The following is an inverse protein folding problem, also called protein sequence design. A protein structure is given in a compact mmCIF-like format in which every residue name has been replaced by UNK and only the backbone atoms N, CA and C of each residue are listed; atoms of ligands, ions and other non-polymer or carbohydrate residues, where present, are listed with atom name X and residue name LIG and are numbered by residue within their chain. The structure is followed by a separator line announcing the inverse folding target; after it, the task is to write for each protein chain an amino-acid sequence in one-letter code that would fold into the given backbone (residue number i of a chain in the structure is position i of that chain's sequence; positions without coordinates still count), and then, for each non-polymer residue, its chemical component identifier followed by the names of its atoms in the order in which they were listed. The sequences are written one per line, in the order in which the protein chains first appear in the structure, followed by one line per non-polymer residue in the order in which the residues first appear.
data_IF_149195740954
#
_entry.id   IF_149195740954
#
_cell.length_a   1.000
_cell.length_b   1.000
_cell.length_c   1.000
_cell.angle_alpha   90.00
_cell.angle_beta   90.00
_cell.angle_gamma   90.00
#
_symmetry.space_group_name_H-M   'P 1'
#
loop_
_entity.id
_entity.type
_entity.pdbx_description
1 polymer ?
#
# COMPACT_ATOMS: atom_id res chain seq x y z
N UNK A 1 -36.52 -28.61 -32.59
CA UNK A 1 -35.38 -29.10 -31.57
C UNK A 1 -35.02 -27.85 -32.25
N UNK A 2 -34.05 -26.78 -31.11
CA UNK A 2 -32.93 -25.87 -31.78
C UNK A 2 -32.32 -25.72 -30.26
N UNK A 3 -30.98 -26.31 -30.27
CA UNK A 3 -30.50 -25.93 -28.78
C UNK A 3 -29.86 -24.94 -28.93
N UNK A 4 -30.33 -24.37 -27.75
CA UNK A 4 -29.88 -22.84 -26.89
C UNK A 4 -28.57 -23.14 -26.32
N UNK A 5 -27.58 -22.51 -27.11
CA UNK A 5 -26.42 -22.99 -26.09
C UNK A 5 -26.08 -21.28 -25.13
N UNK A 6 -26.78 -21.43 -24.31
CA UNK A 6 -27.00 -20.50 -23.15
C UNK A 6 -25.16 -20.04 -23.22
N UNK A 7 -24.29 -19.00 -23.86
CA UNK A 7 -23.02 -18.99 -23.43
C UNK A 7 -23.71 -17.94 -21.85
N UNK A 8 -22.25 -18.76 -20.60
CA UNK A 8 -22.26 -18.31 -19.64
C UNK A 8 -21.68 -17.17 -19.23
N UNK A 9 -21.98 -16.04 -19.16
CA UNK A 9 -20.87 -14.55 -18.70
C UNK A 9 -19.72 -15.02 -17.45
N UNK A 10 -18.96 -15.24 -17.70
CA UNK A 10 -17.50 -15.62 -16.82
C UNK A 10 -16.93 -13.96 -16.01
N UNK A 11 -16.51 -14.26 -15.08
CA UNK A 11 -15.72 -13.18 -14.64
C UNK A 11 -14.30 -13.01 -14.69
N UNK A 12 -14.31 -11.96 -15.32
CA UNK A 12 -12.61 -11.78 -15.99
C UNK A 12 -11.51 -11.37 -14.58
N UNK A 13 -10.78 -12.90 -14.88
CA UNK A 13 -9.35 -12.57 -13.03
C UNK A 13 -8.67 -12.05 -14.27
N UNK A 14 -7.81 -11.38 -13.23
CA UNK A 14 -6.65 -10.91 -13.59
C UNK A 14 -5.44 -11.31 -15.06
N UNK A 15 -6.03 -12.47 -15.04
CA UNK A 15 -4.79 -13.36 -16.06
C UNK A 15 -5.38 -13.67 -17.54
N UNK A 16 -6.65 -13.35 -17.32
CA UNK A 16 -7.38 -12.89 -19.02
C UNK A 16 -8.09 -14.63 -19.20
N UNK A 17 -8.08 -15.41 -18.14
CA UNK A 17 -8.68 -16.85 -17.75
C UNK A 17 -9.75 -16.50 -17.61
N UNK A 18 -11.10 -16.67 -18.26
CA UNK A 18 -12.79 -16.91 -17.95
C UNK A 18 -12.91 -17.58 -16.88
N UNK A 19 -13.01 -17.31 -15.78
CA UNK A 19 -13.59 -18.41 -14.72
C UNK A 19 -15.24 -18.41 -14.60
N UNK A 20 -15.66 -19.96 -14.87
CA UNK A 20 -17.12 -19.82 -14.77
C UNK A 20 -17.44 -18.98 -12.89
N UNK A 21 -18.75 -18.40 -13.33
CA UNK A 21 -19.02 -17.25 -12.09
C UNK A 21 -19.53 -18.46 -11.44
N UNK A 22 -20.03 -19.55 -11.88
CA UNK A 22 -20.51 -20.38 -10.76
C UNK A 22 -19.05 -20.85 -9.82
N UNK A 23 -18.53 -21.62 -10.41
CA UNK A 23 -16.92 -21.94 -10.05
C UNK A 23 -16.49 -20.62 -8.57
N UNK A 24 -16.55 -19.24 -8.91
CA UNK A 24 -16.36 -18.02 -8.49
C UNK A 24 -17.29 -18.20 -6.92
N UNK A 25 -18.67 -18.31 -7.48
CA UNK A 25 -19.73 -18.38 -6.15
C UNK A 25 -19.36 -19.64 -5.14
N UNK A 26 -19.29 -20.79 -5.82
CA UNK A 26 -19.28 -21.67 -4.56
C UNK A 26 -17.84 -21.27 -4.00
N UNK A 27 -16.60 -20.88 -4.48
CA UNK A 27 -15.31 -21.08 -3.22
C UNK A 27 -16.35 -20.08 -2.81
N UNK A 28 -16.32 -18.50 -2.99
CA UNK A 28 -16.83 -17.49 -2.09
C UNK A 28 -18.02 -18.25 -0.83
N UNK A 29 -19.34 -18.70 -1.52
CA UNK A 29 -20.31 -19.26 -0.68
C UNK A 29 -19.40 -20.09 0.34
N UNK A 30 -18.63 -20.98 -0.09
CA UNK A 30 -17.82 -22.06 0.97
C UNK A 30 -16.96 -21.65 1.94
N UNK A 31 -16.36 -20.44 1.73
CA UNK A 31 -15.36 -19.61 2.17
C UNK A 31 -16.14 -19.08 3.27
N UNK A 32 -17.61 -18.22 3.02
CA UNK A 32 -18.49 -17.26 3.69
C UNK A 32 -19.18 -18.58 5.31
N UNK A 33 -19.36 -19.60 4.05
CA UNK A 33 -19.87 -20.62 5.30
C UNK A 33 -18.61 -21.03 6.44
N UNK A 34 -17.75 -21.23 5.86
CA UNK A 34 -16.96 -21.73 7.02
C UNK A 34 -16.34 -20.41 7.80
N UNK A 35 -16.32 -19.61 7.61
CA UNK A 35 -16.13 -18.39 8.12
C UNK A 35 -17.66 -18.25 9.49
N UNK A 36 -18.78 -19.00 9.29
CA UNK A 36 -20.18 -18.68 9.41
C UNK A 36 -20.27 -19.80 11.02
N UNK A 37 -19.35 -21.05 10.24
CA UNK A 37 -19.59 -22.24 11.54
C UNK A 37 -18.19 -22.34 11.86
N UNK A 38 -17.10 -21.30 11.92
CA UNK A 38 -15.94 -21.17 12.88
C UNK A 38 -14.93 -22.16 12.65
N UNK A 39 -15.11 -22.87 11.32
CA UNK A 39 -14.37 -23.63 10.70
C UNK A 39 -12.84 -23.47 9.39
N UNK A 40 -11.90 -22.81 10.86
CA UNK A 40 -11.02 -22.13 10.42
C UNK A 40 -9.52 -22.66 10.69
N UNK A 41 -8.43 -22.73 10.29
CA UNK A 41 -7.10 -22.97 11.40
C UNK A 41 -6.39 -21.85 11.18
N UNK A 42 -5.94 -21.68 12.97
CA UNK A 42 -5.11 -20.71 13.53
C UNK A 42 -3.44 -20.89 12.83
N UNK A 43 -2.54 -20.29 12.13
CA UNK A 43 -1.45 -20.45 12.14
C UNK A 43 -0.55 -19.09 12.90
N UNK A 44 -0.12 -19.74 14.03
CA UNK A 44 0.56 -18.96 14.53
C UNK A 44 2.49 -18.59 14.51
N UNK A 45 2.55 -17.62 13.77
CA UNK A 45 3.89 -16.76 13.36
C UNK A 45 4.70 -16.61 15.12
N UNK A 46 5.85 -16.92 15.03
CA UNK A 46 6.43 -16.45 16.22
C UNK A 46 7.82 -16.25 15.64
N UNK A 47 8.30 -15.06 16.00
CA UNK A 47 9.64 -14.30 15.79
C UNK A 47 10.17 -13.04 16.23
N UNK A 48 9.12 -12.05 16.28
CA UNK A 48 9.48 -10.77 16.67
C UNK A 48 9.50 -10.82 18.33
N UNK A 49 9.83 -9.91 18.98
CA UNK A 49 10.27 -9.83 20.41
C UNK A 49 9.56 -8.87 20.96
N UNK A 50 9.22 -7.75 19.90
CA UNK A 50 8.16 -6.82 20.70
C UNK A 50 7.07 -6.85 19.46
N UNK A 51 6.07 -5.54 19.52
CA UNK A 51 5.05 -5.09 18.89
C UNK A 51 5.55 -5.49 17.93
N UNK A 52 4.49 -5.73 16.72
CA UNK A 52 4.48 -5.56 15.31
C UNK A 52 3.53 -4.49 15.30
N UNK A 53 3.91 -3.60 14.45
CA UNK A 53 3.35 -2.18 13.99
C UNK A 53 2.31 -2.20 12.52
N UNK A 54 2.96 -3.14 11.91
CA UNK A 54 3.35 -3.02 10.47
C UNK A 54 3.32 -4.27 9.07
N UNK A 55 2.45 -4.63 8.59
CA UNK A 55 2.43 -5.81 7.96
C UNK A 55 1.79 -5.58 6.52
N UNK A 56 2.38 -6.34 5.49
CA UNK A 56 2.26 -6.59 4.02
C UNK A 56 2.06 -7.49 3.62
N UNK A 57 1.11 -8.25 2.67
CA UNK A 57 0.36 -9.73 2.17
C UNK A 57 0.34 -9.39 0.37
N UNK A 58 1.09 -10.53 0.19
CA UNK A 58 1.12 -10.82 -1.48
C UNK A 58 0.98 -12.30 -1.50
N UNK A 59 -0.45 -12.99 -2.11
CA UNK A 59 -0.46 -14.06 -2.36
C UNK A 59 0.41 -14.11 -3.81
N UNK A 60 0.24 -13.65 -4.81
CA UNK A 60 1.44 -13.86 -6.01
C UNK A 60 2.18 -12.96 -6.65
N UNK A 61 3.23 -13.32 -6.02
CA UNK A 61 4.72 -12.81 -6.67
C UNK A 61 5.01 -13.75 -7.61
N UNK A 62 6.22 -12.87 -8.59
CA UNK A 62 6.64 -13.48 -9.67
C UNK A 62 7.55 -13.97 -9.28
N UNK A 63 7.48 -15.63 -10.03
CA UNK A 63 8.68 -16.59 -9.56
C UNK A 63 8.42 -17.64 -8.15
N UNK A 64 7.96 -16.79 -7.90
CA UNK A 64 7.32 -17.97 -6.34
C UNK A 64 5.47 -18.66 -6.31
N UNK A 65 5.92 -20.00 -5.62
CA UNK A 65 4.83 -20.29 -5.78
C UNK A 65 3.81 -20.19 -4.62
N UNK A 66 4.09 -19.63 -3.50
CA UNK A 66 3.59 -19.96 -2.33
C UNK A 66 3.80 -18.03 -1.83
N UNK A 67 3.18 -17.98 -0.78
CA UNK A 67 2.26 -16.51 -0.63
C UNK A 67 3.40 -15.86 0.73
N UNK A 68 3.82 -14.24 0.19
CA UNK A 68 4.46 -13.93 1.39
C UNK A 68 4.06 -13.01 2.14
N UNK A 69 4.02 -13.26 3.54
CA UNK A 69 3.86 -11.69 4.30
C UNK A 69 4.97 -11.22 4.98
N UNK A 70 5.34 -10.16 4.60
CA UNK A 70 6.19 -9.21 5.45
C UNK A 70 5.95 -8.24 6.38
N UNK A 71 6.39 -8.27 7.80
CA UNK A 71 6.18 -7.83 8.94
C UNK A 71 7.21 -6.91 9.29
N UNK A 72 6.68 -5.53 10.59
CA UNK A 72 7.67 -4.79 10.47
C UNK A 72 7.44 -4.43 12.21
N UNK A 73 8.64 -4.32 12.80
CA UNK A 73 7.70 -4.36 14.17
C UNK A 73 9.16 -3.36 15.04
N UNK A 74 8.12 -3.20 16.70
CA UNK A 74 9.13 -2.12 17.42
C UNK A 74 10.03 -2.54 17.90
N UNK A 75 10.89 -4.28 17.62
CA UNK A 75 12.05 -4.90 18.00
C UNK A 75 12.88 -4.36 16.79
N UNK A 76 12.99 -3.04 16.00
CA UNK A 76 13.67 -2.90 14.91
C UNK A 76 14.05 -3.50 13.67
N UNK A 77 13.34 -5.17 13.55
CA UNK A 77 13.48 -5.70 12.70
C UNK A 77 12.25 -5.63 11.52
N UNK A 78 12.55 -6.29 10.74
CA UNK A 78 11.76 -6.64 9.41
C UNK A 78 11.60 -8.21 8.78
N UNK A 79 10.67 -9.07 9.09
CA UNK A 79 10.44 -10.29 8.90
C UNK A 79 10.04 -11.04 7.86
N UNK A 80 10.57 -11.56 7.04
CA UNK A 80 10.11 -11.97 5.45
C UNK A 80 9.50 -13.50 5.41
N UNK A 81 7.65 -13.59 5.67
CA UNK A 81 7.60 -15.14 6.09
C UNK A 81 7.07 -15.62 4.60
N UNK A 82 7.38 -17.03 4.51
CA UNK A 82 6.80 -18.08 3.89
C UNK A 82 5.67 -18.45 4.71
N UNK A 83 4.63 -17.66 4.18
CA UNK A 83 2.90 -18.39 4.96
C UNK A 83 2.28 -19.92 4.36
N UNK A 84 3.10 -20.40 3.63
CA UNK A 84 2.87 -21.76 3.16
C UNK A 84 3.58 -22.73 4.34
N UNK A 85 4.22 -22.56 4.54
CA UNK A 85 5.38 -23.36 5.76
C UNK A 85 4.93 -22.89 7.20
N UNK A 86 5.08 -21.81 7.16
CA UNK A 86 5.03 -20.31 8.18
C UNK A 86 6.44 -20.40 8.76
N UNK A 87 7.71 -20.74 7.92
CA UNK A 87 9.13 -20.22 8.75
C UNK A 87 9.03 -18.81 7.89
N UNK A 88 10.43 -18.32 8.59
CA UNK A 88 10.90 -16.85 8.20
C UNK A 88 11.78 -17.42 7.30
N UNK A 89 11.86 -16.55 6.17
CA UNK A 89 12.93 -16.95 4.95
C UNK A 89 13.84 -15.48 5.13
N UNK A 90 13.51 -14.39 5.61
CA UNK A 90 14.93 -13.66 6.12
C UNK A 90 14.26 -12.90 7.41
N UNK A 91 15.25 -12.08 8.15
CA UNK A 91 15.70 -11.60 8.86
C UNK A 91 16.13 -10.17 8.49
N UNK A 92 15.48 -9.09 8.33
CA UNK A 92 16.32 -7.90 7.97
C UNK A 92 16.50 -6.50 9.25
N UNK A 93 17.55 -6.97 9.38
CA UNK A 93 18.10 -5.28 10.42
C UNK A 93 18.61 -4.40 9.83
N UNK A 94 19.04 -2.82 10.64
CA UNK A 94 19.38 -1.94 10.21
C UNK A 94 19.03 -0.75 10.53
N UNK A 95 17.53 -0.70 11.16
CA UNK A 95 16.84 0.49 12.04
C UNK A 95 17.35 0.73 12.89
N UNK A 96 17.60 1.78 13.23
CA UNK A 96 17.85 2.23 14.66
C UNK A 96 17.00 2.13 15.37
N UNK A 97 15.27 2.47 15.39
CA UNK A 97 13.80 2.28 15.80
C UNK A 97 13.30 1.75 15.59
N UNK A 98 11.58 1.61 15.80
CA UNK A 98 10.58 0.53 15.06
C UNK A 98 10.22 1.14 13.88
N UNK A 99 9.83 0.16 13.05
CA UNK A 99 9.49 0.27 11.64
C UNK A 99 7.99 0.54 12.21
N UNK A 100 7.44 1.35 11.49
CA UNK A 100 6.05 1.80 11.49
C UNK A 100 5.25 1.45 10.24
N UNK A 101 5.57 1.76 9.31
CA UNK A 101 5.33 1.78 7.72
C UNK A 101 6.05 0.83 7.03
N UNK A 102 5.39 -0.56 5.97
CA UNK A 102 6.04 -1.27 4.67
C UNK A 102 5.06 -1.15 3.94
N UNK A 103 5.77 -1.12 2.29
CA UNK A 103 5.24 -2.09 1.47
C UNK A 103 6.41 -2.62 0.44
N UNK A 104 5.80 -3.43 -0.24
CA UNK A 104 6.36 -4.11 -1.37
C UNK A 104 6.18 -4.34 -2.13
N UNK A 105 7.20 -5.19 -3.31
CA UNK A 105 6.68 -5.25 -4.91
C UNK A 105 7.48 -6.59 -4.94
N UNK A 106 7.25 -6.92 -6.43
CA UNK A 106 8.21 -7.95 -6.64
C UNK A 106 9.84 -7.93 -6.48
N UNK A 107 10.20 -7.15 -6.75
CA UNK A 107 11.41 -6.80 -6.80
C UNK A 107 12.67 -5.89 -5.34
N UNK A 108 11.65 -4.74 -4.74
CA UNK A 108 12.00 -4.69 -3.94
C UNK A 108 11.15 -4.12 -2.37
N UNK A 109 11.37 -3.90 -1.66
CA UNK A 109 10.75 -3.46 0.06
C UNK A 109 11.24 -2.25 0.41
N UNK A 110 10.21 -1.51 0.59
CA UNK A 110 10.61 -0.53 1.69
C UNK A 110 10.21 -0.37 2.81
N UNK A 111 10.83 0.14 3.71
CA UNK A 111 10.82 0.69 5.09
C UNK A 111 10.19 1.72 6.11
N UNK A 112 9.57 2.51 6.13
CA UNK A 112 9.96 3.29 7.65
C UNK A 112 9.63 3.54 8.45
N UNK A 113 10.25 4.11 9.06
CA UNK A 113 10.65 4.43 10.94
C UNK A 113 10.93 5.40 11.74
N UNK A 114 11.07 4.79 12.75
CA UNK A 114 10.80 5.98 13.51
C UNK A 114 11.88 6.77 13.97
N UNK A 115 12.88 6.01 13.38
CA UNK A 115 14.42 6.39 13.32
C UNK A 115 14.41 7.36 12.39
N UNK A 116 13.92 8.26 11.53
CA UNK A 116 13.34 8.92 10.72
C UNK A 116 14.04 8.68 9.40
N UNK A 117 14.59 7.55 9.20
CA UNK A 117 14.96 6.82 7.91
C UNK A 117 13.91 6.50 6.97
N UNK A 118 13.96 5.95 6.07
CA UNK A 118 13.39 5.09 4.83
C UNK A 118 14.68 4.17 4.30
N UNK A 119 14.32 2.92 4.37
CA UNK A 119 15.50 2.02 3.96
C UNK A 119 15.01 1.43 2.72
N UNK A 120 15.42 0.86 1.29
CA UNK A 120 15.28 0.11 0.51
C UNK A 120 16.01 -0.88 0.67
N UNK A 121 15.16 -2.12 0.19
CA UNK A 121 15.81 -3.33 0.50
C UNK A 121 15.26 -4.60 -0.69
N UNK A 122 16.34 -5.29 -0.87
CA UNK A 122 16.32 -6.68 -1.64
C UNK A 122 15.64 -7.58 -0.84
N UNK A 123 14.06 -7.89 -0.47
CA UNK A 123 13.59 -8.46 0.58
C UNK A 123 14.20 -10.23 0.22
N UNK A 124 14.28 -10.16 -1.19
CA UNK A 124 14.46 -11.99 -1.59
C UNK A 124 15.90 -12.18 -1.16
N UNK A 125 16.83 -11.42 -1.18
CA UNK A 125 18.58 -11.32 -0.97
C UNK A 125 18.47 -11.10 0.50
N UNK A 126 17.86 -9.92 0.88
CA UNK A 126 17.98 -9.25 2.45
C UNK A 126 18.61 -8.25 2.08
N UNK A 127 19.46 -7.62 1.53
CA UNK A 127 20.74 -7.02 1.23
C UNK A 127 19.61 -5.37 0.91
N UNK A 128 20.27 -4.35 1.74
CA UNK A 128 19.85 -3.19 1.80
C UNK A 128 20.49 -2.55 0.62
N UNK A 129 19.33 -2.10 -0.24
CA UNK A 129 19.99 -1.17 -1.05
C UNK A 129 20.49 0.29 -1.02
N UNK A 130 19.43 0.86 -0.44
CA UNK A 130 19.58 2.66 -0.28
C UNK A 130 19.14 2.92 1.58
N UNK A 131 19.43 4.17 1.73
CA UNK A 131 18.79 4.66 2.79
C UNK A 131 18.58 6.06 2.48
N UNK A 132 17.39 6.84 2.51
CA UNK A 132 16.67 7.75 2.31
C UNK A 132 16.57 8.65 3.54
N UNK A 133 16.95 9.93 3.69
CA UNK A 133 17.50 10.61 5.18
C UNK A 133 16.56 12.26 4.14
N UNK A 134 15.70 12.93 5.56
CA UNK A 134 15.23 14.16 4.94
C UNK A 134 14.21 14.41 5.90
N UNK A 135 13.39 13.68 5.98
CA UNK A 135 12.63 14.03 7.44
C UNK A 135 13.11 14.27 8.84
N UNK A 136 12.23 15.13 9.26
CA UNK A 136 13.27 15.51 10.95
C UNK A 136 12.58 14.79 12.01
N UNK A 137 11.43 13.65 12.09
CA UNK A 137 11.00 13.35 13.32
C UNK A 137 10.80 11.66 12.30
N UNK A 138 9.94 10.82 12.79
CA UNK A 138 9.68 9.43 12.78
C UNK A 138 8.66 9.75 11.44
N UNK A 139 8.89 8.70 11.06
CA UNK A 139 8.32 8.04 9.25
C UNK A 139 6.98 7.64 9.81
N UNK A 140 5.90 8.05 9.50
CA UNK A 140 5.03 6.82 9.79
C UNK A 140 3.81 6.36 8.68
N UNK A 141 3.70 6.77 7.71
CA UNK A 141 2.99 6.46 6.61
C UNK A 141 4.37 6.09 5.55
N UNK A 142 3.96 5.26 4.52
CA UNK A 142 4.69 5.67 3.11
C UNK A 142 3.86 4.43 1.81
N UNK A 143 3.96 5.29 0.58
CA UNK A 143 3.36 4.40 -0.13
C UNK A 143 4.07 4.62 -1.50
N UNK A 144 4.21 3.66 -2.62
CA UNK A 144 5.15 4.19 -3.65
C UNK A 144 4.59 3.26 -5.04
N UNK A 145 4.78 3.73 -5.69
CA UNK A 145 4.38 2.85 -6.99
C UNK A 145 5.86 3.27 -8.24
N UNK A 146 5.90 2.01 -9.20
CA UNK A 146 7.48 2.19 -9.99
C UNK A 146 8.72 2.77 -9.04
N UNK A 147 8.86 4.20 -9.44
CA UNK A 147 9.96 4.61 -9.32
C UNK A 147 9.34 6.12 -8.26
N UNK A 148 8.24 6.32 -7.95
CA UNK A 148 7.99 7.41 -7.27
C UNK A 148 7.83 6.43 -5.65
N UNK A 149 7.97 7.46 -4.89
CA UNK A 149 7.51 7.09 -2.87
C UNK A 149 7.15 8.00 -2.73
N UNK A 150 6.52 7.74 -1.67
CA UNK A 150 6.12 9.17 -0.83
C UNK A 150 5.95 8.68 0.29
N UNK A 151 6.59 9.26 1.44
CA UNK A 151 6.50 8.80 2.94
C UNK A 151 6.43 10.22 3.53
N UNK A 152 5.23 10.23 4.76
CA UNK A 152 4.63 10.71 5.69
C UNK A 152 4.92 10.65 6.87
N UNK A 153 4.91 11.62 7.93
CA UNK A 153 5.89 12.11 9.01
C UNK A 153 5.24 12.65 10.03
N UNK A 154 5.81 12.30 11.34
CA UNK A 154 5.49 12.90 12.38
C UNK A 154 5.82 14.56 12.31
N UNK A 155 6.82 14.92 11.24
CA UNK A 155 7.10 15.98 11.09
C UNK A 155 6.54 16.61 10.55
N UNK A 156 4.78 16.62 10.19
CA UNK A 156 3.90 16.86 9.60
C UNK A 156 4.11 17.54 8.39
N UNK A 157 5.02 16.55 7.38
CA UNK A 157 5.45 17.49 5.95
C UNK A 157 5.19 15.57 5.55
N UNK A 158 5.61 15.86 4.32
CA UNK A 158 5.25 14.98 3.02
C UNK A 158 6.42 14.75 2.56
N UNK A 159 6.98 13.49 1.79
CA UNK A 159 7.84 13.47 1.01
C UNK A 159 8.64 12.84 -0.38
N UNK A 160 8.25 13.40 -1.40
CA UNK A 160 8.33 12.63 -2.22
C UNK A 160 9.87 12.19 -3.04
N UNK A 161 10.38 10.77 -3.20
CA UNK A 161 11.46 10.31 -3.40
C UNK A 161 11.26 9.45 -4.73
N UNK A 162 12.18 10.10 -5.53
CA UNK A 162 12.23 8.91 -6.95
C UNK A 162 13.51 8.02 -5.83
N UNK A 163 12.90 6.65 -6.05
CA UNK A 163 13.50 5.62 -5.70
C UNK A 163 14.74 5.15 -6.11
N UNK A 164 15.19 5.92 -7.54
CA UNK A 164 16.33 5.39 -8.54
C UNK A 164 17.50 6.26 -7.82
N UNK A 165 17.32 7.84 -7.88
CA UNK A 165 18.03 8.94 -7.99
C UNK A 165 17.99 9.58 -6.33
N UNK A 166 17.51 9.30 -5.33
CA UNK A 166 16.99 9.53 -4.32
C UNK A 166 16.88 11.12 -4.07
N UNK A 167 16.70 11.41 -5.20
CA UNK A 167 16.22 13.24 -5.16
C UNK A 167 15.10 12.95 -4.39
N UNK A 168 14.07 13.65 -3.64
CA UNK A 168 13.33 14.02 -3.03
C UNK A 168 12.83 15.75 -3.19
N UNK A 169 11.21 15.95 -3.36
CA UNK A 169 10.49 17.38 -2.34
C UNK A 169 9.72 16.92 -1.60
N UNK A 170 9.71 18.24 -0.76
CA UNK A 170 8.51 18.31 0.30
C UNK A 170 7.38 18.85 -0.28
N UNK A 171 6.59 18.26 0.50
CA UNK A 171 4.79 18.87 0.17
C UNK A 171 4.29 19.39 1.51
N UNK A 172 4.63 20.73 1.58
CA UNK A 172 4.04 21.26 3.26
C UNK A 172 2.58 21.38 2.77
N UNK A 173 1.62 21.73 4.23
CA UNK A 173 0.56 22.00 4.18
C UNK A 173 -0.07 21.09 5.59
N UNK A 174 0.31 20.16 5.72
CA UNK A 174 -0.82 19.56 6.79
C UNK A 174 0.21 20.21 8.36
N UNK A 175 -0.56 20.37 9.51
CA UNK A 175 -0.18 20.58 10.69
C UNK A 175 0.40 19.89 11.63
N UNK A 176 -0.13 18.39 11.75
CA UNK A 176 0.10 17.25 12.50
C UNK A 176 0.73 15.69 11.90
N UNK A 177 0.92 14.88 12.02
CA UNK A 177 1.25 13.35 11.64
C UNK A 177 0.46 13.13 10.41
N UNK A 178 1.47 12.93 9.73
CA UNK A 178 0.94 12.39 8.14
C UNK A 178 0.34 10.82 8.16
N UNK A 179 -0.65 10.29 8.62
CA UNK A 179 -0.88 8.89 8.98
C UNK A 179 -0.98 8.04 7.98
N UNK A 180 -2.33 8.66 6.65
CA UNK A 180 -1.77 7.79 5.61
C UNK A 180 -1.85 8.63 4.54
N UNK A 181 -1.10 7.61 3.30
CA UNK A 181 -0.84 7.93 2.22
C UNK A 181 -1.46 7.36 0.88
N UNK A 182 -1.98 7.39 -0.04
CA UNK A 182 -2.30 6.55 -1.20
C UNK A 182 -2.12 7.04 -2.45
N UNK A 183 -1.03 6.64 -3.03
CA UNK A 183 -0.45 7.21 -4.44
C UNK A 183 -2.09 7.11 -5.45
N UNK A 184 -2.28 7.71 -6.73
CA UNK A 184 -2.91 7.07 -7.55
C UNK A 184 -3.11 7.82 -8.54
N UNK A 185 -3.12 7.17 -9.84
CA UNK A 185 -2.74 7.57 -11.00
C UNK A 185 -3.95 7.30 -11.72
N UNK A 186 -4.13 8.38 -12.61
CA UNK A 186 -5.15 8.21 -13.89
C UNK A 186 -4.83 7.34 -14.90
N UNK A 187 -5.59 6.41 -15.17
CA UNK A 187 -5.88 5.75 -16.37
C UNK A 187 -5.92 6.74 -17.15
N UNK A 188 -5.81 7.82 -18.16
CA UNK A 188 -6.63 8.42 -19.20
C UNK A 188 -6.00 7.44 -20.38
N UNK A 189 -7.00 7.23 -21.17
CA UNK A 189 -6.82 6.76 -22.25
C UNK A 189 -5.64 7.50 -23.53
N UNK A 190 -4.70 7.45 -24.19
CA UNK A 190 -4.33 7.77 -25.32
C UNK A 190 -4.13 9.22 -25.16
N UNK A 191 -2.32 9.13 -24.91
CA UNK A 191 -2.14 10.76 -25.29
C UNK A 191 -1.57 12.27 -24.02
N UNK A 192 -1.85 11.68 -23.00
CA UNK A 192 -1.42 12.78 -21.99
C UNK A 192 -0.63 12.24 -20.64
N UNK A 193 0.69 12.57 -20.66
CA UNK A 193 1.73 12.02 -19.73
C UNK A 193 0.86 12.09 -18.14
N UNK A 194 0.81 10.51 -17.76
CA UNK A 194 0.43 10.12 -16.72
C UNK A 194 0.49 11.30 -15.35
N UNK A 195 -0.76 11.38 -14.97
CA UNK A 195 -0.75 12.45 -14.19
C UNK A 195 -0.91 11.78 -12.59
N UNK A 196 -0.36 11.57 -11.64
CA UNK A 196 -0.11 11.08 -10.68
C UNK A 196 -0.46 12.21 -9.64
N UNK A 197 -1.29 11.61 -8.84
CA UNK A 197 -1.95 12.53 -7.69
C UNK A 197 -1.48 11.60 -6.40
N UNK A 198 -1.44 12.43 -4.98
CA UNK A 198 -1.49 11.85 -3.77
C UNK A 198 -2.67 12.02 -2.83
N UNK A 199 -2.75 11.43 -2.00
CA UNK A 199 -3.93 11.45 -1.47
C UNK A 199 -3.26 11.64 -0.12
N UNK A 200 -3.17 12.64 1.16
CA UNK A 200 -2.73 12.12 2.27
C UNK A 200 -3.89 12.77 3.84
N UNK A 201 -3.70 11.80 4.14
CA UNK A 201 -4.92 11.55 5.92
C UNK A 201 -4.01 12.09 7.28
N UNK A 202 -4.03 13.07 7.94
CA UNK A 202 -3.20 13.42 8.95
C UNK A 202 -4.12 13.93 10.11
N UNK A 203 -3.32 13.58 11.21
CA UNK A 203 -4.30 14.47 12.93
C UNK A 203 -4.54 15.97 12.80
N UNK A 204 -4.95 16.58 11.96
CA UNK A 204 -4.85 17.70 11.41
C UNK A 204 -6.40 17.90 11.14
N UNK A 205 -6.98 16.52 11.30
CA UNK A 205 -8.64 16.46 10.37
C UNK A 205 -8.71 16.49 9.37
N UNK A 206 -7.43 16.61 8.32
CA UNK A 206 -7.78 16.57 7.19
C UNK A 206 -7.22 15.55 6.38
N UNK A 207 -7.70 15.60 5.07
CA UNK A 207 -7.47 14.81 4.00
C UNK A 207 -7.33 16.16 2.77
N UNK A 208 -5.86 15.29 2.24
CA UNK A 208 -5.45 16.23 1.44
C UNK A 208 -5.35 15.56 -0.34
N UNK A 209 -5.38 16.29 -1.15
CA UNK A 209 -5.30 16.13 -2.64
C UNK A 209 -3.95 16.95 -2.83
N UNK A 210 -2.92 15.93 -3.58
CA UNK A 210 -1.78 16.76 -4.05
C UNK A 210 -1.53 16.47 -5.72
N UNK A 211 -0.93 17.43 -7.10
CA UNK A 211 -0.76 17.25 -8.18
C UNK A 211 0.75 17.21 -7.47
N UNK A 212 1.35 15.96 -8.13
CA UNK A 212 2.89 15.20 -7.67
C UNK A 212 3.81 15.66 -8.98
N UNK A 213 3.42 16.32 -9.87
CA UNK A 213 3.14 17.01 -11.36
C UNK A 213 4.17 18.50 -10.95
N UNK A 214 3.02 19.34 -10.14
CA UNK A 214 3.17 20.76 -10.31
C UNK A 214 3.36 21.12 -8.53
N UNK A 215 3.80 20.04 -7.95
CA UNK A 215 3.70 20.03 -6.71
C UNK A 215 2.66 20.59 -5.71
N UNK A 216 1.87 20.83 -5.80
CA UNK A 216 0.48 21.21 -5.01
C UNK A 216 -0.58 21.06 -4.86
N UNK A 217 -1.06 21.47 -3.21
CA UNK A 217 -2.03 21.08 -3.08
C UNK A 217 -3.39 21.57 -3.69
N UNK A 218 -4.31 20.35 -4.34
CA UNK A 218 -5.60 21.02 -4.97
C UNK A 218 -6.74 21.07 -4.37
N UNK A 219 -6.38 20.25 -3.75
CA UNK A 219 -7.85 20.15 -2.02
C UNK A 219 -7.82 19.80 -1.13
N UNK A 220 -8.40 20.57 -0.34
CA UNK A 220 -8.26 19.91 1.33
C UNK A 220 -9.57 19.74 1.91
N UNK A 221 -10.12 18.40 1.96
CA UNK A 221 -11.24 18.08 2.52
C UNK A 221 -11.47 17.93 3.95
N UNK A 222 -12.17 19.07 4.68
CA UNK A 222 -12.30 19.25 5.91
C UNK A 222 -13.81 18.26 6.13
N UNK A 223 -14.16 17.78 7.95
CA UNK A 223 -15.14 17.54 8.11
C UNK A 223 -14.89 16.43 9.40
N UNK A 224 -13.84 15.82 9.03
CA UNK A 224 -13.91 14.71 10.22
C UNK A 224 -13.29 15.78 11.66
N UNK A 225 -14.15 15.06 12.76
CA UNK A 225 -13.65 15.66 14.18
C UNK A 225 -12.77 15.29 14.77
N UNK A 226 -11.98 14.07 13.82
CA UNK A 226 -11.02 13.38 14.92
C UNK A 226 -10.00 13.15 13.90
N UNK A 227 -8.58 12.74 14.59
CA UNK A 227 -7.71 12.29 13.73
C UNK A 227 -7.97 11.06 12.36
N UNK A 228 -7.40 11.26 11.04
CA UNK A 228 -7.71 10.38 9.96
C UNK A 228 -6.61 9.60 10.18
N UNK A 229 -6.34 8.11 10.40
CA UNK A 229 -6.05 7.15 10.87
C UNK A 229 -4.99 6.63 9.56
N UNK A 230 -6.30 6.28 8.40
CA UNK A 230 -6.22 5.68 7.38
C UNK A 230 -6.91 6.56 5.59
N UNK A 231 -6.72 6.18 4.70
CA UNK A 231 -7.26 6.74 3.63
C UNK A 231 -7.13 6.02 2.63
N UNK A 232 -8.24 5.41 2.03
CA UNK A 232 -8.36 4.61 1.06
C UNK A 232 -9.06 5.08 -0.16
N UNK A 233 -8.55 4.95 -1.53
CA UNK A 233 -9.31 5.13 -2.68
C UNK A 233 -9.86 3.83 -2.97
N UNK A 234 -11.17 3.69 -3.21
CA UNK A 234 -12.11 2.56 -3.80
C UNK A 234 -11.91 3.21 -4.81
N UNK A 235 -12.31 1.93 -5.89
CA UNK A 235 -12.10 2.09 -7.64
C UNK A 235 -12.84 2.50 -7.93
N UNK A 236 -14.35 3.15 -7.27
CA UNK A 236 -15.19 3.90 -8.07
C UNK A 236 -14.61 5.42 -8.27
N UNK A 237 -13.55 6.03 -7.71
CA UNK A 237 -13.27 7.35 -7.58
C UNK A 237 -12.68 7.50 -9.21
N UNK A 238 -12.46 6.12 -9.70
CA UNK A 238 -12.27 6.23 -11.42
C UNK A 238 -12.91 6.72 -12.67
N UNK A 239 -14.04 6.89 -12.11
CA UNK A 239 -15.47 7.41 -13.17
C UNK A 239 -15.90 9.40 -12.72
N UNK A 240 -15.55 9.80 -11.44
CA UNK A 240 -15.98 11.12 -11.06
C UNK A 240 -14.83 11.99 -11.04
N UNK A 241 -14.09 12.20 -11.30
CA UNK A 241 -12.82 13.17 -11.15
C UNK A 241 -12.93 13.33 -12.82
N UNK A 242 -13.13 12.55 -14.06
CA UNK A 242 -13.07 12.49 -15.22
C UNK A 242 -14.02 13.48 -15.69
N UNK A 243 -15.30 13.72 -15.32
CA UNK A 243 -16.60 14.45 -15.52
C UNK A 243 -16.93 15.92 -15.24
N UNK A 244 -15.97 16.63 -13.79
CA UNK A 244 -16.59 17.58 -13.38
C UNK A 244 -15.80 18.58 -13.61
N UNK A 245 -15.59 19.53 -14.06
CA UNK A 245 -14.71 20.87 -13.71
C UNK A 245 -15.42 22.10 -13.79
N UNK A 246 -16.72 21.56 -13.32
CA UNK A 246 -17.62 23.14 -13.15
C UNK A 246 -18.86 22.00 -12.17
N UNK A 247 -18.61 22.05 -10.94
CA UNK A 247 -19.72 22.31 -10.16
C UNK A 247 -19.61 21.38 -8.82
N UNK A 248 -18.70 22.18 -7.32
CA UNK A 248 -18.70 21.67 -6.15
C UNK A 248 -20.49 23.31 -5.58
N UNK A 249 -21.15 22.10 -5.32
CA UNK A 249 -21.71 22.93 -4.39
C UNK A 249 -21.32 21.93 -2.79
#
# INVERSE_FOLDING_TARGET
RTDGQGAGAGVSGRNGSIRPWKAVYCERFAIERNWRYGRYCVRVLRGHTEGIMCLAFREKISQLSHPILITGGYDRTVRVWNLQTGETLRVLTGHARGVRCLQFDDCKLITGSMDRTLKIWNWRTGELLRTLEGHTEGIVSLTFKDLILASGSADSSIRVWNCQTGECFPLNGHRDWVNALQLWSGSSSSNSSDSMFLFSASDDFTIRLWDLRHRECLMVFQGHVGPVDRAQTCSWIHESIGRDRGRCC
#
